data_IF_188829043561
#
_entry.id   IF_188829043561
#
_cell.length_a   1.000
_cell.length_b   1.000
_cell.length_c   1.000
_cell.angle_alpha   90.00
_cell.angle_beta   90.00
_cell.angle_gamma   90.00
#
_symmetry.space_group_name_H-M   'P 1'
#
loop_
_entity.id
_entity.type
_entity.pdbx_description
1 polymer ?
#
# COMPACT_ATOMS: atom_id res chain seq x y z
N UNK A 1 -10.27 12.62 -8.41
CA UNK A 1 -9.51 11.40 -7.40
C UNK A 1 -8.61 10.66 -8.74
N UNK A 2 -7.29 11.22 -8.09
CA UNK A 2 -6.49 10.91 -9.70
C UNK A 2 -6.06 9.18 -9.29
N UNK A 3 -6.94 8.27 -10.28
CA UNK A 3 -6.31 7.14 -10.62
C UNK A 3 -4.83 6.85 -10.68
N UNK A 4 -4.02 7.02 -9.48
CA UNK A 4 -3.03 6.45 -9.80
C UNK A 4 -2.32 5.27 -10.37
N UNK A 5 -2.08 5.15 -11.56
CA UNK A 5 -1.41 3.69 -12.10
C UNK A 5 -0.56 3.37 -10.95
N UNK A 6 -0.64 2.30 -10.16
CA UNK A 6 0.68 1.40 -9.89
C UNK A 6 1.28 0.82 -10.44
N UNK A 7 2.29 0.78 -10.66
CA UNK A 7 2.88 -0.22 -11.20
C UNK A 7 3.68 -1.30 -9.75
N UNK A 8 2.91 -2.64 -10.05
CA UNK A 8 3.32 -3.38 -9.53
C UNK A 8 4.57 -3.82 -9.58
N UNK A 9 5.55 -3.32 -9.34
CA UNK A 9 6.99 -4.20 -9.44
C UNK A 9 7.00 -5.44 -8.95
N UNK A 10 6.79 -6.28 -9.40
CA UNK A 10 7.10 -7.74 -9.29
C UNK A 10 8.17 -8.04 -10.03
N UNK A 11 9.44 -7.96 -8.99
CA UNK A 11 10.47 -8.53 -9.39
C UNK A 11 10.49 -9.64 -8.81
N UNK A 12 10.57 -10.76 -9.82
CA UNK A 12 10.56 -12.20 -9.32
C UNK A 12 11.87 -12.72 -9.96
N UNK A 13 13.13 -12.83 -8.80
CA UNK A 13 14.25 -13.40 -8.94
C UNK A 13 14.33 -14.64 -8.79
N UNK A 14 14.20 -15.49 -9.52
CA UNK A 14 14.76 -17.13 -9.44
C UNK A 14 16.21 -17.37 -8.42
N UNK A 15 15.89 -17.75 -7.68
CA UNK A 15 17.18 -18.19 -7.01
C UNK A 15 18.16 -19.76 -7.83
N UNK A 16 18.78 -19.52 -8.24
CA UNK A 16 19.10 -21.02 -9.28
C UNK A 16 20.72 -21.32 -8.49
N UNK A 17 20.66 -22.38 -7.34
CA UNK A 17 21.76 -23.11 -6.70
C UNK A 17 22.97 -22.62 -7.65
N UNK A 18 24.51 -22.58 -6.49
CA UNK A 18 26.10 -23.07 -7.04
C UNK A 18 26.19 -24.04 -5.63
N UNK A 19 26.22 -25.47 -5.48
CA UNK A 19 27.32 -26.33 -4.61
C UNK A 19 28.43 -26.29 -5.02
N UNK A 20 29.58 -25.77 -4.37
CA UNK A 20 30.80 -26.20 -4.95
C UNK A 20 30.92 -26.67 -3.90
N UNK A 21 31.13 -27.78 -3.56
CA UNK A 21 32.20 -29.21 -2.79
C UNK A 21 33.62 -28.96 -3.13
N UNK A 22 34.53 -28.56 -2.31
CA UNK A 22 35.81 -28.64 -2.13
C UNK A 22 36.77 -29.45 -1.28
N UNK A 23 37.37 -30.22 -1.63
CA UNK A 23 38.76 -30.95 -1.81
C UNK A 23 39.25 -31.60 -0.05
N UNK A 24 39.08 -33.02 -0.19
CA UNK A 24 39.20 -33.69 0.62
C UNK A 24 40.75 -34.08 0.57
N UNK A 25 41.93 -33.93 1.11
CA UNK A 25 43.32 -34.20 0.46
C UNK A 25 43.39 -35.50 1.24
N UNK A 26 43.61 -36.71 0.39
CA UNK A 26 44.23 -38.08 0.50
C UNK A 26 45.44 -38.33 1.02
N UNK A 27 45.72 -38.56 2.32
CA UNK A 27 47.46 -38.82 3.06
C UNK A 27 48.08 -39.76 2.51
N UNK A 28 49.12 -39.59 1.99
CA UNK A 28 50.33 -40.85 0.91
C UNK A 28 51.32 -41.13 2.57
N UNK A 29 50.67 -42.47 2.93
CA UNK A 29 51.73 -43.40 3.89
C UNK A 29 52.89 -43.53 3.23
N UNK A 30 53.97 -43.05 3.98
CA UNK A 30 55.35 -42.92 4.02
C UNK A 30 55.55 -44.22 4.84
N UNK A 31 55.82 -45.25 4.11
CA UNK A 31 57.07 -46.38 4.37
C UNK A 31 58.35 -46.26 4.57
N UNK A 32 58.68 -45.64 6.00
CA UNK A 32 60.03 -45.54 6.35
C UNK A 32 61.05 -46.70 6.65
N UNK A 33 62.18 -46.78 5.93
CA UNK A 33 63.33 -47.65 6.19
C UNK A 33 64.03 -47.52 7.28
N UNK A 34 64.03 -48.06 8.34
CA UNK A 34 64.87 -48.40 9.21
C UNK A 34 66.47 -48.95 9.12
N UNK A 35 67.57 -48.56 9.53
CA UNK A 35 68.71 -49.09 8.86
C UNK A 35 68.85 -49.84 10.48
N UNK A 36 68.31 -50.52 11.31
CA UNK A 36 69.08 -51.01 12.68
C UNK A 36 69.95 -50.46 13.87
N UNK A 37 70.67 -49.41 12.87
CA UNK A 37 71.23 -48.68 14.07
C UNK A 37 70.80 -47.65 14.86
N UNK A 38 70.75 -48.11 16.33
CA UNK A 38 70.19 -47.79 17.42
C UNK A 38 70.13 -46.52 17.55
N UNK A 39 71.46 -45.79 17.46
CA UNK A 39 71.75 -44.02 17.24
C UNK A 39 70.88 -43.73 16.49
N UNK A 40 71.23 -43.94 15.12
CA UNK A 40 70.87 -43.57 13.66
C UNK A 40 69.28 -43.11 13.75
N UNK A 41 69.03 -44.19 14.06
CA UNK A 41 67.54 -44.59 13.95
C UNK A 41 66.95 -43.63 15.11
N UNK A 42 67.35 -43.74 16.11
CA UNK A 42 66.85 -42.22 17.02
C UNK A 42 66.60 -41.37 16.76
N UNK A 43 68.18 -40.83 15.93
CA UNK A 43 67.85 -39.37 15.60
C UNK A 43 66.84 -39.06 14.42
N UNK A 44 66.47 -40.14 13.51
CA UNK A 44 65.68 -40.07 12.29
C UNK A 44 64.19 -40.22 12.77
N UNK A 45 64.15 -41.23 14.40
CA UNK A 45 62.87 -41.09 14.76
C UNK A 45 62.41 -39.56 15.30
N UNK A 46 63.94 -38.89 16.09
CA UNK A 46 63.58 -37.78 16.83
C UNK A 46 63.74 -36.52 15.94
N UNK A 47 64.18 -36.67 15.03
CA UNK A 47 64.33 -35.72 13.66
C UNK A 47 62.85 -35.73 13.39
N UNK A 48 62.61 -37.00 13.32
CA UNK A 48 60.59 -36.93 12.53
C UNK A 48 59.94 -37.06 13.45
N UNK A 49 60.11 -36.81 15.00
CA UNK A 49 58.87 -36.09 15.64
C UNK A 49 58.71 -34.75 15.13
N UNK A 50 58.33 -34.16 14.44
CA UNK A 50 56.91 -33.01 14.65
C UNK A 50 56.03 -33.72 15.70
N UNK A 51 56.46 -32.69 16.74
CA UNK A 51 55.06 -32.64 17.50
C UNK A 51 53.80 -31.77 16.18
N UNK A 52 52.56 -33.50 16.22
CA UNK A 52 51.71 -32.91 15.12
C UNK A 52 51.14 -31.61 15.77
N UNK A 53 51.01 -30.63 15.11
CA UNK A 53 50.83 -29.06 15.75
C UNK A 53 49.31 -29.51 16.17
N UNK A 54 48.49 -29.16 17.19
CA UNK A 54 47.39 -29.99 17.69
C UNK A 54 46.42 -29.57 16.82
N UNK A 55 46.19 -30.46 16.45
CA UNK A 55 45.06 -30.70 14.99
C UNK A 55 43.68 -29.41 15.64
N UNK A 56 44.10 -28.11 15.21
CA UNK A 56 42.98 -27.47 15.91
C UNK A 56 41.76 -27.79 14.90
N UNK A 57 41.01 -28.81 15.50
CA UNK A 57 39.85 -28.90 14.40
C UNK A 57 38.56 -27.86 15.15
N UNK A 58 38.93 -26.94 14.18
CA UNK A 58 37.69 -25.71 14.44
C UNK A 58 37.11 -25.82 13.68
N UNK A 59 35.98 -26.60 13.72
CA UNK A 59 34.54 -26.58 13.24
C UNK A 59 34.18 -25.89 12.94
N UNK A 60 33.69 -25.43 11.44
CA UNK A 60 33.36 -24.08 10.73
C UNK A 60 32.98 -23.55 11.68
N UNK A 61 32.84 -22.41 12.08
CA UNK A 61 31.56 -21.05 12.80
C UNK A 61 31.13 -21.12 11.44
N UNK A 62 29.64 -21.41 12.02
CA UNK A 62 28.45 -21.54 11.43
C UNK A 62 28.48 -20.15 10.99
N UNK A 63 28.29 -19.38 9.43
CA UNK A 63 28.29 -18.61 8.95
C UNK A 63 27.34 -17.58 9.32
N UNK A 64 28.06 -16.63 10.49
CA UNK A 64 27.29 -15.17 10.12
C UNK A 64 26.19 -14.88 9.12
N UNK A 65 24.79 -14.48 9.33
CA UNK A 65 24.32 -13.89 8.39
C UNK A 65 24.27 -12.37 8.49
N UNK A 66 24.02 -11.79 7.24
CA UNK A 66 24.29 -10.32 6.72
C UNK A 66 22.64 -9.39 7.26
N UNK A 67 23.03 -8.57 8.17
CA UNK A 67 21.95 -7.93 8.99
C UNK A 67 21.36 -7.07 7.93
N UNK A 68 21.99 -6.35 6.93
CA UNK A 68 21.63 -5.52 6.09
C UNK A 68 21.08 -5.75 4.91
N UNK A 69 21.41 -7.16 4.25
CA UNK A 69 20.72 -8.02 3.71
C UNK A 69 19.35 -8.22 4.39
N UNK A 70 19.13 -9.26 5.27
CA UNK A 70 18.20 -9.33 5.98
C UNK A 70 16.86 -8.00 5.93
N UNK A 71 17.86 -7.30 6.17
CA UNK A 71 16.76 -6.10 6.24
C UNK A 71 15.97 -5.42 4.85
N UNK A 72 17.06 -5.61 4.14
CA UNK A 72 16.58 -5.08 2.74
C UNK A 72 15.71 -6.00 2.02
N UNK A 73 15.79 -7.26 2.19
CA UNK A 73 14.77 -9.14 1.93
C UNK A 73 13.20 -8.17 2.83
N UNK A 74 13.29 -7.93 3.90
CA UNK A 74 12.08 -7.67 4.12
C UNK A 74 11.52 -6.16 4.46
N UNK A 75 12.45 -5.18 3.54
CA UNK A 75 11.75 -4.44 3.44
C UNK A 75 10.93 -4.62 1.95
N UNK A 76 11.24 -5.03 1.29
CA UNK A 76 10.66 -5.49 -0.22
C UNK A 76 9.65 -6.39 0.22
N UNK A 77 9.53 -7.53 1.06
CA UNK A 77 8.62 -8.49 1.37
C UNK A 77 8.88 -8.90 2.66
N UNK A 78 7.90 -8.25 3.47
CA UNK A 78 7.57 -8.49 4.79
C UNK A 78 7.64 -9.64 5.11
N UNK A 79 8.62 -10.14 6.55
CA UNK A 79 8.85 -11.74 6.57
C UNK A 79 9.90 -12.27 6.30
N UNK A 80 10.50 -11.52 4.53
CA UNK A 80 11.75 -12.57 3.62
C UNK A 80 13.21 -12.35 4.41
N UNK A 81 13.85 -11.42 5.36
CA UNK A 81 14.54 -11.11 6.16
C UNK A 81 14.40 -12.27 7.61
N UNK A 82 13.79 -12.11 8.21
CA UNK A 82 13.22 -13.32 9.22
C UNK A 82 13.17 -14.80 9.01
N UNK A 83 12.40 -15.13 7.62
CA UNK A 83 13.21 -16.33 7.10
C UNK A 83 14.72 -16.50 6.60
N UNK A 84 15.22 -15.67 6.61
CA UNK A 84 16.32 -15.61 5.72
C UNK A 84 17.30 -16.22 7.17
N UNK A 85 17.24 -15.06 8.57
CA UNK A 85 17.69 -15.81 9.77
C UNK A 85 16.80 -16.57 10.44
N UNK A 86 16.07 -17.47 9.94
CA UNK A 86 15.48 -18.88 10.33
C UNK A 86 14.26 -18.33 11.66
N UNK A 87 14.28 -17.32 11.75
CA UNK A 87 12.52 -16.63 12.41
C UNK A 87 11.60 -17.03 12.05
N UNK A 88 11.28 -18.64 11.13
CA UNK A 88 10.18 -18.50 10.16
C UNK A 88 8.52 -18.28 11.12
N UNK A 89 8.65 -18.27 12.53
CA UNK A 89 7.45 -18.14 12.68
C UNK A 89 6.91 -16.43 12.80
N UNK A 90 7.85 -15.66 12.95
CA UNK A 90 7.77 -14.24 12.66
C UNK A 90 7.75 -13.52 11.11
N UNK A 91 8.33 -14.65 10.10
CA UNK A 91 8.11 -14.52 9.06
C UNK A 91 6.31 -14.78 8.75
N UNK A 92 5.97 -15.79 9.04
CA UNK A 92 4.46 -16.38 8.92
C UNK A 92 3.56 -15.33 9.28
N UNK A 93 4.05 -14.32 10.31
CA UNK A 93 3.15 -13.85 10.92
C UNK A 93 3.30 -12.37 10.29
N UNK A 94 4.32 -11.77 9.72
CA UNK A 94 4.95 -10.71 8.45
C UNK A 94 4.33 -11.09 7.31
N UNK A 95 3.87 -12.63 6.94
CA UNK A 95 3.60 -12.47 5.95
C UNK A 95 1.77 -12.65 5.84
N UNK A 96 1.35 -13.22 7.12
CA UNK A 96 -0.36 -13.36 6.97
C UNK A 96 -0.84 -11.87 7.30
N UNK A 97 -0.38 -10.57 7.82
CA UNK A 97 -0.37 -9.72 8.83
C UNK A 97 -0.56 -9.07 7.12
N UNK A 98 0.38 -9.19 6.31
CA UNK A 98 0.31 -8.14 4.66
C UNK A 98 -0.41 -8.92 4.08
N UNK A 99 -0.37 -10.18 3.85
CA UNK A 99 -1.82 -10.84 3.11
C UNK A 99 -3.28 -9.76 3.44
N UNK A 100 -3.69 -10.03 4.83
CA UNK A 100 -4.54 -9.30 5.47
C UNK A 100 -5.10 -8.46 4.92
N UNK A 101 -3.98 -7.25 5.31
CA UNK A 101 -3.96 -5.63 4.47
C UNK A 101 -3.96 -5.90 2.93
N UNK A 102 -2.90 -6.03 2.30
CA UNK A 102 -3.32 -6.33 0.57
C UNK A 102 -4.91 -6.80 0.58
N UNK A 103 -5.25 -7.58 0.73
CA UNK A 103 -6.64 -8.04 0.97
C UNK A 103 -7.74 -6.97 1.24
N UNK A 104 -7.53 -6.64 2.66
CA UNK A 104 -8.68 -5.37 2.96
C UNK A 104 -8.36 -4.01 1.98
N UNK A 105 -7.29 -3.71 1.70
CA UNK A 105 -7.21 -2.75 0.52
C UNK A 105 -7.88 -2.91 -0.71
N UNK A 106 -7.45 -3.97 -1.05
CA UNK A 106 -8.14 -4.60 -2.81
C UNK A 106 -9.85 -4.53 -2.54
N UNK A 107 -10.33 -5.28 -1.48
CA UNK A 107 -11.68 -5.30 -1.47
C UNK A 107 -12.41 -4.08 -0.87
N UNK A 108 -11.77 -2.89 -0.18
CA UNK A 108 -12.51 -1.84 0.15
C UNK A 108 -12.55 -0.78 -1.25
N UNK A 109 -11.43 -0.62 -2.07
CA UNK A 109 -11.15 0.15 -3.01
C UNK A 109 -12.11 -0.40 -3.91
N UNK A 110 -12.51 -1.73 -4.14
CA UNK A 110 -13.48 -2.58 -5.23
C UNK A 110 -15.00 -2.06 -4.67
N UNK A 111 -15.26 -2.33 -3.25
CA UNK A 111 -16.63 -1.86 -2.65
C UNK A 111 -17.01 0.33 -3.35
N UNK A 112 -15.85 0.61 -2.96
CA UNK A 112 -15.86 2.33 -3.14
C UNK A 112 -16.17 2.63 -4.57
N UNK A 113 -15.40 1.70 -5.55
CA UNK A 113 -15.47 1.50 -6.84
C UNK A 113 -17.44 1.70 -7.28
N UNK A 114 -17.54 0.21 -6.55
CA UNK A 114 -19.08 -0.31 -7.06
C UNK A 114 -19.77 1.06 -6.86
N UNK A 115 -19.55 1.34 -5.24
CA UNK A 115 -20.17 2.26 -4.55
C UNK A 115 -20.33 3.83 -5.41
N UNK A 116 -19.09 4.20 -6.00
CA UNK A 116 -19.32 4.88 -6.75
C UNK A 116 -20.18 5.03 -8.02
N UNK A 117 -19.88 3.56 -8.86
CA UNK A 117 -20.93 3.41 -10.06
C UNK A 117 -22.64 3.68 -9.78
N UNK A 118 -22.40 2.87 -7.96
CA UNK A 118 -24.17 3.61 -7.89
C UNK A 118 -24.64 4.23 -7.38
N UNK A 119 -23.61 5.45 -6.72
CA UNK A 119 -24.28 6.97 -6.38
C UNK A 119 -24.57 7.72 -8.14
N UNK A 120 -22.85 7.49 -8.71
CA UNK A 120 -23.43 8.31 -9.93
C UNK A 120 -24.56 7.76 -11.06
N UNK A 121 -24.73 6.79 -11.06
CA UNK A 121 -26.14 6.37 -11.70
C UNK A 121 -27.38 6.72 -11.22
N UNK A 122 -27.43 6.78 -9.84
CA UNK A 122 -28.69 7.11 -8.99
C UNK A 122 -28.63 9.36 -9.42
N UNK A 123 -27.33 9.23 -9.81
CA UNK A 123 -27.75 10.81 -10.03
C UNK A 123 -28.11 11.21 -11.11
N UNK A 124 -27.43 10.13 -12.40
CA UNK A 124 -28.30 10.69 -13.40
C UNK A 124 -29.40 10.22 -13.99
N UNK A 125 -30.15 9.18 -13.27
CA UNK A 125 -31.76 8.72 -13.11
C UNK A 125 -32.27 9.81 -12.53
N UNK A 126 -31.38 10.78 -11.50
CA UNK A 126 -32.74 12.16 -10.44
C UNK A 126 -32.03 13.24 -10.18
N UNK A 127 -31.10 13.86 -11.34
CA UNK A 127 -30.68 14.98 -11.37
C UNK A 127 -30.54 15.48 -12.60
N UNK A 128 -31.19 16.76 -12.80
CA UNK A 128 -31.34 17.29 -14.01
C UNK A 128 -30.63 18.48 -14.24
N UNK A 129 -29.72 18.57 -15.01
CA UNK A 129 -28.72 19.57 -15.04
C UNK A 129 -29.67 21.08 -16.02
N UNK A 130 -31.32 20.93 -16.64
CA UNK A 130 -31.97 21.53 -17.14
C UNK A 130 -33.10 21.88 -16.31
N UNK A 131 -32.96 21.06 -15.54
CA UNK A 131 -34.68 21.36 -13.88
C UNK A 131 -33.46 22.51 -13.24
N UNK A 132 -32.14 22.76 -13.10
CA UNK A 132 -31.71 23.11 -12.30
C UNK A 132 -31.58 24.59 -12.72
N UNK A 133 -31.44 24.50 -13.84
CA UNK A 133 -31.12 25.83 -14.99
C UNK A 133 -32.20 26.70 -15.74
N UNK A 134 -33.27 26.07 -15.67
CA UNK A 134 -34.41 26.36 -15.97
C UNK A 134 -34.99 27.29 -14.55
N UNK A 135 -35.15 26.53 -13.06
CA UNK A 135 -35.13 27.20 -12.57
C UNK A 135 -34.22 28.53 -11.72
N UNK A 136 -32.52 27.87 -12.29
CA UNK A 136 -32.19 29.35 -11.62
C UNK A 136 -32.04 30.72 -12.53
N UNK A 137 -33.04 30.57 -13.54
CA UNK A 137 -32.97 31.60 -14.61
C UNK A 137 -34.77 31.99 -14.72
N UNK A 138 -35.58 31.32 -13.69
CA UNK A 138 -36.56 31.78 -13.85
C UNK A 138 -36.43 32.58 -12.01
N UNK A 139 -35.36 32.01 -11.05
CA UNK A 139 -35.87 33.18 -10.16
C UNK A 139 -33.99 33.51 -9.93
N UNK A 140 -33.94 34.09 -10.82
CA UNK A 140 -32.11 34.94 -11.33
C UNK A 140 -32.76 35.97 -10.34
N UNK A 141 -33.68 36.75 -10.36
CA UNK A 141 -33.86 38.30 -9.64
C UNK A 141 -34.39 38.49 -8.68
N UNK A 142 -34.52 37.21 -8.00
CA UNK A 142 -34.66 37.08 -6.31
C UNK A 142 -34.10 36.35 -5.52
N UNK A 143 -32.94 35.96 -6.33
CA UNK A 143 -31.23 35.58 -5.98
C UNK A 143 -30.12 36.73 -6.21
N UNK A 144 -30.55 37.88 -7.01
CA UNK A 144 -29.70 38.63 -7.53
C UNK A 144 -30.08 39.37 -8.75
N UNK A 145 -30.93 40.63 -8.18
CA UNK A 145 -31.74 41.72 -8.75
C UNK A 145 -30.98 42.42 -10.00
N UNK A 146 -29.79 42.47 -9.78
CA UNK A 146 -28.82 43.39 -10.69
C UNK A 146 -28.46 42.50 -12.08
N UNK A 147 -28.80 41.03 -12.16
CA UNK A 147 -29.11 40.37 -12.91
C UNK A 147 -30.44 39.77 -13.99
N UNK A 148 -30.41 40.75 -15.30
CA UNK A 148 -31.50 40.10 -16.50
C UNK A 148 -31.38 38.86 -17.04
N UNK A 149 -32.25 37.91 -16.34
CA UNK A 149 -32.16 36.19 -17.20
C UNK A 149 -32.30 35.98 -18.37
N UNK A 150 -32.85 37.06 -19.52
CA UNK A 150 -33.14 37.00 -20.34
C UNK A 150 -31.56 37.71 -21.28
N UNK A 151 -30.38 37.82 -21.07
CA UNK A 151 -29.08 37.95 -21.40
C UNK A 151 -28.13 36.56 -21.72
N UNK A 152 -28.85 35.41 -20.73
CA UNK A 152 -28.46 34.27 -20.69
C UNK A 152 -29.34 33.36 -21.37
N UNK A 153 -28.80 33.23 -22.46
CA UNK A 153 -29.43 32.07 -23.33
C UNK A 153 -28.62 30.38 -23.08
N UNK A 154 -28.93 29.73 -22.10
CA UNK A 154 -28.45 28.64 -21.28
C UNK A 154 -28.98 27.61 -22.31
N UNK A 155 -30.20 27.72 -22.72
CA UNK A 155 -31.11 26.64 -23.74
C UNK A 155 -31.07 26.73 -25.14
N UNK A 156 -30.22 25.86 -25.89
CA UNK A 156 -29.73 26.27 -27.22
C UNK A 156 -30.95 26.27 -28.42
N UNK A 157 -31.95 25.26 -28.44
CA UNK A 157 -32.76 25.02 -29.05
C UNK A 157 -34.46 25.02 -28.53
N UNK A 158 -34.47 25.59 -27.66
CA UNK A 158 -35.96 25.74 -26.36
C UNK A 158 -35.88 27.37 -25.98
N UNK A 159 -37.15 27.45 -26.16
CA UNK A 159 -37.40 28.88 -25.75
C UNK A 159 -37.93 28.39 -24.30
N UNK A 160 -37.08 29.14 -22.85
CA UNK A 160 -37.54 29.19 -21.59
C UNK A 160 -39.12 29.10 -21.11
N UNK A 161 -39.10 30.29 -21.69
CA UNK A 161 -40.70 30.68 -21.67
C UNK A 161 -41.86 29.80 -21.80
N UNK A 162 -41.79 29.16 -23.01
CA UNK A 162 -42.89 27.93 -23.02
C UNK A 162 -42.74 26.50 -22.45
N UNK A 163 -42.05 26.51 -21.63
CA UNK A 163 -41.08 25.55 -20.71
C UNK A 163 -42.51 25.02 -19.71
N UNK A 164 -42.85 24.09 -19.64
CA UNK A 164 -44.42 23.55 -18.69
C UNK A 164 -43.47 22.85 -18.04
N UNK A 165 -43.47 23.44 -16.40
CA UNK A 165 -42.21 22.85 -15.43
C UNK A 165 -43.11 21.50 -14.98
N UNK A 166 -44.21 21.33 -15.22
CA UNK A 166 -44.85 19.89 -14.57
C UNK A 166 -44.91 19.03 -15.35
N UNK A 167 -45.38 19.30 -16.72
CA UNK A 167 -44.68 18.27 -17.84
C UNK A 167 -43.42 18.30 -18.92
N UNK A 168 -42.77 19.20 -18.43
CA UNK A 168 -41.12 19.32 -19.10
C UNK A 168 -40.52 17.42 -18.59
N UNK A 169 -40.09 17.40 -20.22
CA UNK A 169 -39.12 16.05 -20.30
C UNK A 169 -37.40 16.70 -19.73
N UNK A 170 -37.37 16.95 -18.26
CA UNK A 170 -36.19 17.21 -17.87
C UNK A 170 -35.01 16.75 -18.42
N UNK A 171 -34.94 15.48 -18.49
CA UNK A 171 -34.19 14.09 -18.80
C UNK A 171 -33.72 14.59 -20.22
N UNK A 172 -34.58 14.71 -21.33
CA UNK A 172 -34.47 14.95 -22.57
C UNK A 172 -33.75 16.21 -22.73
N UNK A 173 -34.32 17.63 -21.83
CA UNK A 173 -33.71 18.81 -21.96
C UNK A 173 -32.68 18.70 -21.45
N UNK A 174 -32.02 18.11 -20.91
CA UNK A 174 -30.45 18.08 -20.37
C UNK A 174 -29.66 18.65 -21.47
N UNK A 175 -29.59 17.75 -22.85
CA UNK A 175 -28.98 17.81 -24.09
C UNK A 175 -28.92 19.44 -24.86
N UNK A 176 -30.15 20.13 -24.42
CA UNK A 176 -30.52 21.37 -24.96
C UNK A 176 -29.48 22.52 -24.03
N UNK A 177 -29.12 21.81 -22.99
CA UNK A 177 -28.20 23.31 -21.76
C UNK A 177 -26.45 23.38 -22.63
N UNK A 178 -25.89 24.58 -22.58
CA UNK A 178 -24.85 25.26 -22.84
C UNK A 178 -24.59 25.61 -21.61
N UNK A 179 -23.71 24.76 -21.47
CA UNK A 179 -22.17 24.54 -20.07
C UNK A 179 -22.00 25.91 -20.08
N UNK A 180 -21.36 26.65 -21.46
CA UNK A 180 -20.92 27.88 -21.07
C UNK A 180 -21.32 28.61 -20.98
N UNK A 181 -22.73 28.91 -21.32
CA UNK A 181 -23.87 29.72 -20.60
C UNK A 181 -23.99 29.89 -19.71
N UNK A 182 -23.97 28.49 -18.99
CA UNK A 182 -24.67 28.09 -17.98
C UNK A 182 -23.80 28.69 -16.53
N UNK A 183 -22.11 28.24 -17.09
CA UNK A 183 -21.25 28.70 -16.25
C UNK A 183 -21.17 30.03 -16.02
N UNK A 184 -21.20 30.64 -17.02
CA UNK A 184 -21.38 32.19 -17.18
C UNK A 184 -22.66 32.97 -16.48
N UNK A 185 -23.76 32.53 -16.45
CA UNK A 185 -24.87 32.56 -15.92
C UNK A 185 -24.83 32.39 -14.34
N UNK A 186 -24.10 31.60 -14.00
CA UNK A 186 -24.00 31.21 -12.46
C UNK A 186 -22.81 31.88 -11.88
N UNK A 187 -21.86 32.38 -12.20
CA UNK A 187 -21.20 33.25 -11.79
C UNK A 187 -21.70 34.65 -11.91
N UNK A 188 -22.28 35.37 -13.19
CA UNK A 188 -22.85 36.59 -12.88
C UNK A 188 -23.73 36.27 -11.24
N UNK A 189 -24.59 35.49 -11.36
CA UNK A 189 -25.61 34.94 -9.60
C UNK A 189 -24.80 35.35 -8.75
N UNK A 190 -23.30 34.85 -8.39
CA UNK A 190 -22.83 34.69 -7.42
C UNK A 190 -22.22 36.20 -7.55
N UNK A 191 -22.18 37.04 -8.80
CA UNK A 191 -21.27 38.26 -7.93
C UNK A 191 -21.33 39.31 -7.38
N UNK A 192 -22.95 39.48 -6.66
CA UNK A 192 -23.12 40.25 -5.78
C UNK A 192 -23.16 39.66 -4.59
N UNK A 193 -22.19 40.41 -3.62
CA UNK A 193 -22.16 39.80 -2.38
C UNK A 193 -23.44 39.33 -1.06
N UNK A 194 -24.31 40.24 -1.62
CA UNK A 194 -25.63 39.74 -1.13
C UNK A 194 -26.56 38.60 -1.28
N UNK A 195 -25.60 37.65 -2.68
CA UNK A 195 -26.18 36.26 -3.36
C UNK A 195 -26.26 35.29 -2.35
N UNK A 196 -25.29 35.27 -1.80
CA UNK A 196 -25.38 34.67 -0.18
C UNK A 196 -25.21 32.96 -0.53
N UNK A 197 -25.19 32.69 -1.67
CA UNK A 197 -25.44 30.65 -1.22
C UNK A 197 -24.67 30.11 -3.15
N UNK A 198 -24.74 31.03 -4.30
CA UNK A 198 -23.95 31.00 -5.17
C UNK A 198 -22.63 31.20 -5.59
N UNK A 199 -21.59 30.59 -5.00
CA UNK A 199 -20.18 30.26 -4.65
C UNK A 199 -19.32 29.36 -5.81
N UNK A 200 -20.58 28.18 -6.36
CA UNK A 200 -19.53 27.43 -7.37
C UNK A 200 -19.92 27.30 -8.52
N UNK A 201 -19.30 27.11 -9.77
CA UNK A 201 -19.73 26.58 -11.16
C UNK A 201 -19.69 25.08 -11.34
N UNK A 202 -21.49 24.44 -11.91
CA UNK A 202 -21.35 23.25 -11.97
C UNK A 202 -20.28 22.87 -13.10
N UNK A 203 -19.39 21.51 -13.26
CA UNK A 203 -18.66 21.16 -13.61
C UNK A 203 -19.03 20.46 -14.76
N UNK A 204 -18.43 20.06 -15.72
CA UNK A 204 -19.43 19.01 -16.79
C UNK A 204 -19.42 18.12 -16.64
N UNK A 205 -20.91 17.63 -17.19
CA UNK A 205 -21.35 16.29 -16.88
C UNK A 205 -20.56 15.12 -16.98
N UNK A 206 -20.72 13.90 -16.17
CA UNK A 206 -19.29 12.65 -15.92
C UNK A 206 -18.24 13.11 -15.26
N UNK A 207 -17.48 14.42 -14.84
CA UNK A 207 -16.70 14.79 -14.07
C UNK A 207 -16.78 14.31 -12.47
N UNK A 208 -15.83 13.55 -11.87
CA UNK A 208 -16.07 13.68 -10.65
C UNK A 208 -16.46 14.63 -10.08
N UNK A 209 -15.77 16.25 -10.02
CA UNK A 209 -16.64 17.24 -9.25
C UNK A 209 -17.90 17.57 -9.48
N UNK A 210 -18.73 17.30 -10.57
CA UNK A 210 -19.77 17.76 -11.02
C UNK A 210 -20.73 16.25 -9.91
N UNK A 211 -20.47 15.10 -9.93
CA UNK A 211 -21.07 14.55 -8.53
C UNK A 211 -20.66 14.82 -7.48
N UNK A 212 -19.40 15.49 -7.16
CA UNK A 212 -19.44 16.41 -6.18
C UNK A 212 -20.14 17.30 -5.26
N UNK A 213 -20.06 18.33 -6.16
CA UNK A 213 -21.15 19.61 -6.07
C UNK A 213 -22.55 19.62 -6.11
N UNK A 214 -23.37 18.81 -7.31
CA UNK A 214 -24.89 18.20 -6.65
C UNK A 214 -25.39 17.40 -5.21
N UNK A 215 -24.18 16.82 -4.84
CA UNK A 215 -24.93 16.44 -3.54
C UNK A 215 -24.18 17.27 -1.93
N UNK A 216 -23.53 18.31 -2.27
CA UNK A 216 -22.99 19.21 -1.33
C UNK A 216 -23.26 20.33 -1.49
N UNK A 217 -23.41 20.80 -1.99
CA UNK A 217 -23.73 22.31 -2.17
C UNK A 217 -25.52 22.44 -2.25
N UNK A 218 -26.26 23.42 -1.56
CA UNK A 218 -27.91 23.79 -0.93
C UNK A 218 -28.16 24.32 -2.79
N UNK A 219 -26.86 24.83 -3.42
CA UNK A 219 -27.34 25.74 -4.84
C UNK A 219 -27.74 24.47 -5.68
N UNK A 220 -27.53 23.36 -5.87
CA UNK A 220 -27.85 22.57 -6.69
C UNK A 220 -29.07 21.32 -6.08
N UNK A 221 -29.51 21.89 -5.36
CA UNK A 221 -31.06 21.09 -4.64
C UNK A 221 -31.68 20.81 -6.12
N UNK A 222 -32.20 22.30 -6.76
CA UNK A 222 -33.34 22.36 -7.30
C UNK A 222 -33.67 21.36 -8.58
N UNK A 223 -32.39 21.19 -8.82
CA UNK A 223 -31.59 20.13 -10.03
C UNK A 223 -32.21 18.57 -9.63
N UNK A 224 -32.54 18.38 -8.40
CA UNK A 224 -33.42 17.09 -8.20
C UNK A 224 -34.71 16.80 -8.72
N UNK A 225 -35.34 15.83 -9.16
CA UNK A 225 -36.51 15.20 -9.54
C UNK A 225 -37.48 15.91 -8.88
N UNK A 226 -37.60 15.72 -7.53
CA UNK A 226 -38.63 15.78 -6.61
C UNK A 226 -38.53 16.79 -5.85
N UNK A 227 -37.80 18.16 -6.34
CA UNK A 227 -37.81 19.63 -5.54
C UNK A 227 -39.24 20.37 -6.40
N UNK A 228 -39.94 21.18 -5.47
CA UNK A 228 -40.86 22.28 -5.98
C UNK A 228 -39.89 23.46 -6.74
N UNK A 229 -40.31 23.28 -8.06
CA UNK A 229 -39.59 24.39 -8.87
C UNK A 229 -40.01 26.09 -8.25
N UNK A 230 -41.28 25.89 -7.77
CA UNK A 230 -41.96 27.17 -7.52
C UNK A 230 -41.33 28.32 -6.66
N UNK A 231 -40.97 27.26 -5.62
CA UNK A 231 -39.98 27.52 -4.43
C UNK A 231 -38.81 28.56 -4.82
N UNK A 232 -38.16 29.71 -4.62
CA UNK A 232 -37.11 30.39 -4.44
C UNK A 232 -36.22 30.05 -3.22
N UNK A 233 -36.36 29.66 -2.60
CA UNK A 233 -35.38 28.78 -1.35
C UNK A 233 -34.96 27.76 -1.94
N UNK A 234 -33.08 27.92 -2.73
CA UNK A 234 -32.52 26.86 -2.98
C UNK A 234 -32.04 26.09 -1.67
N UNK A 235 -32.08 26.44 -0.49
CA UNK A 235 -31.57 26.04 0.59
C UNK A 235 -32.75 24.39 1.21
N UNK A 236 -33.51 24.75 0.60
CA UNK A 236 -34.45 23.19 0.69
C UNK A 236 -33.93 21.94 0.15
N UNK A 237 -33.25 21.03 1.08
CA UNK A 237 -32.70 20.04 0.68
C UNK A 237 -33.78 18.89 0.67
N UNK A 238 -34.04 18.17 -0.95
CA UNK A 238 -35.04 17.13 -0.51
C UNK A 238 -34.10 15.86 -0.45
N UNK A 239 -35.17 15.12 -0.02
CA UNK A 239 -34.82 13.81 0.60
C UNK A 239 -33.79 12.97 -0.46
N UNK A 240 -34.13 12.97 -1.96
CA UNK A 240 -33.13 12.46 -2.59
C UNK A 240 -31.89 12.84 -2.68
N UNK A 241 -31.71 14.12 -2.88
CA UNK A 241 -30.30 14.30 -2.31
C UNK A 241 -29.60 13.99 -1.31
N UNK A 242 -30.32 13.79 -0.28
CA UNK A 242 -29.96 13.67 1.17
C UNK A 242 -29.38 12.13 1.00
N UNK A 243 -30.74 11.07 0.49
CA UNK A 243 -29.98 9.96 0.18
C UNK A 243 -28.89 10.05 -0.92
N UNK A 244 -28.79 9.99 -1.83
CA UNK A 244 -27.47 10.57 -2.95
C UNK A 244 -26.28 11.03 -2.24
N UNK A 245 -26.13 12.10 -0.66
CA UNK A 245 -24.87 12.55 -0.31
C UNK A 245 -24.21 10.92 0.67
N UNK A 246 -25.81 10.33 1.38
CA UNK A 246 -24.78 9.26 2.19
C UNK A 246 -24.80 8.19 1.18
N UNK A 247 -24.83 7.83 0.37
CA UNK A 247 -24.69 6.89 -1.07
C UNK A 247 -23.19 6.83 -0.83
N UNK A 248 -22.71 8.79 -1.15
CA UNK A 248 -21.65 8.86 -1.59
C UNK A 248 -20.60 8.68 -0.58
N UNK A 249 -21.04 9.44 1.04
CA UNK A 249 -20.40 9.39 1.74
C UNK A 249 -20.01 7.53 2.50
N UNK A 250 -21.12 6.79 2.05
CA UNK A 250 -20.70 5.31 1.92
C UNK A 250 -19.49 4.96 0.87
N UNK A 251 -19.63 5.51 0.00
CA UNK A 251 -18.29 5.23 -1.08
C UNK A 251 -17.07 6.12 -0.52
N UNK A 252 -17.03 6.94 -0.24
CA UNK A 252 -15.81 7.78 0.68
C UNK A 252 -15.55 6.88 2.25
N UNK A 253 -15.92 5.67 2.86
CA UNK A 253 -16.03 5.66 3.93
C UNK A 253 -14.94 4.42 3.61
N UNK A 254 -15.35 3.54 2.37
CA UNK A 254 -14.76 2.31 1.87
C UNK A 254 -13.55 2.81 1.15
N UNK A 255 -13.12 3.70 0.53
CA UNK A 255 -12.08 4.24 -0.01
C UNK A 255 -10.87 4.65 0.92
N UNK A 256 -11.52 5.26 2.04
CA UNK A 256 -11.45 5.65 3.68
C UNK A 256 -10.50 4.78 4.09
N UNK A 257 -10.80 3.30 4.45
CA UNK A 257 -11.05 2.05 5.16
C UNK A 257 -10.02 1.34 4.23
N UNK A 258 -9.90 1.27 2.67
CA UNK A 258 -9.17 0.46 1.70
C UNK A 258 -7.45 1.78 2.03
N UNK A 259 -7.63 2.99 1.94
CA UNK A 259 -6.35 3.63 2.21
C UNK A 259 -5.39 3.73 3.51
N UNK A 260 -6.62 3.31 4.80
CA UNK A 260 -5.71 3.09 5.58
C UNK A 260 -5.01 1.46 5.36
N UNK A 261 -5.82 0.40 5.26
CA UNK A 261 -5.18 -0.57 4.98
C UNK A 261 -3.72 -0.77 4.41
N UNK A 262 -3.68 0.95 3.03
CA UNK A 262 -2.65 0.55 2.33
C UNK A 262 -1.59 1.45 3.41
N UNK A 263 -1.55 2.26 3.89
CA UNK A 263 -1.02 2.75 5.07
C UNK A 263 0.29 1.93 5.89
N UNK A 264 -0.86 0.70 6.55
CA UNK A 264 -0.73 -0.24 7.53
C UNK A 264 0.14 -1.09 6.39
N UNK A 265 -0.02 -1.46 5.24
CA UNK A 265 1.03 -1.84 4.48
C UNK A 265 2.79 -1.77 4.71
N UNK A 266 2.66 -0.32 4.68
CA UNK A 266 3.91 0.43 5.17
C UNK A 266 4.24 0.65 6.35
N UNK A 267 3.35 0.48 7.03
CA UNK A 267 4.27 0.11 8.57
C UNK A 267 4.66 -1.08 8.50
N UNK A 268 3.70 -2.25 8.56
CA UNK A 268 4.26 -3.62 8.26
C UNK A 268 5.91 -3.76 7.46
N UNK A 269 6.15 -3.03 6.26
CA UNK A 269 7.10 -3.28 5.67
C UNK A 269 8.47 -2.94 6.78
N UNK A 270 8.08 -1.84 7.23
CA UNK A 270 9.36 -0.92 8.22
C UNK A 270 9.53 -1.81 9.27
N UNK A 271 8.60 -2.36 9.79
CA UNK A 271 8.42 -2.54 10.85
C UNK A 271 8.87 -4.08 10.65
N UNK A 272 8.65 -4.90 9.79
CA UNK A 272 9.53 -6.05 9.11
C UNK A 272 11.01 -5.70 8.92
N UNK A 273 11.54 -4.57 8.09
CA UNK A 273 12.75 -4.54 7.95
C UNK A 273 13.40 -5.08 9.19
N UNK A 274 12.97 -3.72 10.43
CA UNK A 274 13.31 -3.25 11.11
C UNK A 274 13.88 -4.84 12.10
N UNK A 275 12.47 -5.98 12.64
CA UNK A 275 12.71 -7.38 13.21
C UNK A 275 13.70 -8.05 12.20
N UNK A 276 13.86 -7.91 11.24
CA UNK A 276 14.62 -8.64 10.18
C UNK A 276 16.22 -8.32 10.59
N UNK A 277 16.15 -7.45 10.82
CA UNK A 277 18.03 -6.97 11.21
C UNK A 277 17.92 -7.21 12.53
N UNK A 278 16.86 -7.22 13.43
CA UNK A 278 17.38 -7.58 15.26
C UNK A 278 17.31 -9.27 14.91
N UNK A 279 16.39 -9.88 14.07
CA UNK A 279 16.61 -11.59 14.73
C UNK A 279 17.86 -12.13 13.69
N UNK A 280 18.06 -11.47 12.90
CA UNK A 280 19.67 -11.85 12.76
C UNK A 280 20.34 -11.27 13.57
N UNK A 281 20.57 -10.46 13.97
CA UNK A 281 21.27 -10.21 15.28
C UNK A 281 21.39 -11.21 16.25
N UNK A 282 20.78 -11.91 16.71
CA UNK A 282 20.17 -12.61 17.79
C UNK A 282 20.40 -14.20 17.35
N UNK A 283 20.22 -14.36 15.86
CA UNK A 283 20.68 -15.70 14.91
C UNK A 283 22.38 -15.55 15.16
N UNK A 284 22.69 -14.67 14.34
CA UNK A 284 24.55 -14.56 14.41
C UNK A 284 24.94 -14.58 16.14
N UNK A 285 24.41 -14.20 17.51
CA UNK A 285 24.85 -14.17 18.77
C UNK A 285 24.52 -15.48 19.17
N UNK A 286 23.48 -16.06 18.71
CA UNK A 286 23.47 -17.82 19.49
C UNK A 286 24.33 -18.46 18.83
N UNK A 287 24.69 -18.26 17.24
CA UNK A 287 25.35 -19.07 16.69
C UNK A 287 27.47 -18.94 17.44
N UNK A 288 27.44 -17.82 18.29
CA UNK A 288 28.54 -17.53 18.89
C UNK A 288 28.57 -18.64 20.27
N UNK A 289 27.40 -18.67 21.09
CA UNK A 289 27.50 -18.98 22.29
C UNK A 289 27.52 -20.67 22.28
N UNK A 290 27.67 -21.20 21.16
CA UNK A 290 27.62 -22.74 20.85
C UNK A 290 29.34 -22.97 20.41
N UNK A 291 30.22 -22.60 21.27
CA UNK A 291 31.86 -22.94 20.79
C UNK A 291 32.15 -24.61 20.95
N UNK A 292 32.11 -25.50 20.02
CA UNK A 292 32.75 -26.69 20.40
C UNK A 292 34.20 -26.77 20.29
N UNK A 293 34.72 -26.97 21.02
CA UNK A 293 36.43 -27.27 20.81
C UNK A 293 36.77 -28.45 21.02
N UNK A 294 38.20 -29.31 20.34
CA UNK A 294 38.19 -30.20 20.89
C UNK A 294 39.64 -29.92 21.57
N UNK A 295 39.65 -30.07 22.84
CA UNK A 295 41.47 -29.68 23.50
C UNK A 295 42.27 -31.01 23.90
N UNK A 296 42.84 -31.46 23.03
CA UNK A 296 44.58 -31.84 23.20
C UNK A 296 44.67 -31.75 24.41
N UNK A 297 45.23 -32.81 25.48
CA UNK A 297 45.59 -32.77 26.94
C UNK A 297 46.32 -33.66 26.64
N UNK A 298 47.87 -33.61 27.12
CA UNK A 298 48.68 -34.90 27.51
C UNK A 298 49.11 -35.14 28.91
N UNK A 299 48.48 -35.85 29.07
CA UNK A 299 48.81 -37.09 30.07
C UNK A 299 49.48 -38.00 30.22
N UNK A 300 50.70 -38.29 30.67
CA UNK A 300 51.27 -39.25 31.09
C UNK A 300 52.40 -39.71 29.71
N UNK A 301 52.33 -38.50 28.70
CA UNK A 301 52.72 -39.06 27.59
C UNK A 301 52.02 -39.63 26.36
N UNK A 302 50.45 -39.59 26.67
CA UNK A 302 49.79 -40.19 25.52
C UNK A 302 49.11 -38.45 25.23
N UNK A 303 48.59 -38.24 24.31
CA UNK A 303 47.75 -37.41 23.94
C UNK A 303 46.41 -38.15 23.44
N UNK A 304 45.32 -37.32 24.36
CA UNK A 304 44.34 -37.48 24.82
C UNK A 304 43.45 -36.17 23.98
N UNK A 305 42.60 -37.02 23.32
CA UNK A 305 41.58 -35.65 22.50
C UNK A 305 40.19 -35.60 23.41
N UNK A 306 40.01 -34.47 24.15
CA UNK A 306 38.66 -34.54 24.90
C UNK A 306 37.47 -33.44 24.14
N UNK A 307 37.00 -33.83 23.82
CA UNK A 307 35.62 -33.09 22.89
C UNK A 307 35.14 -31.93 24.31
N UNK A 308 35.16 -30.52 23.94
CA UNK A 308 34.67 -30.18 25.16
C UNK A 308 33.79 -28.70 24.44
N UNK A 309 32.58 -28.92 25.03
CA UNK A 309 31.82 -28.04 24.82
C UNK A 309 31.21 -26.97 25.67
N UNK A 310 32.11 -25.54 25.05
CA UNK A 310 31.95 -24.59 25.65
C UNK A 310 30.62 -23.59 25.40
N UNK A 311 29.55 -23.64 26.47
CA UNK A 311 28.03 -22.96 26.61
C UNK A 311 28.46 -21.68 27.51
N UNK A 312 28.38 -20.67 26.24
CA UNK A 312 28.66 -19.08 27.17
C UNK A 312 27.25 -18.17 26.90
N UNK A 313 26.76 -18.02 28.26
CA UNK A 313 25.36 -17.74 28.17
C UNK A 313 25.32 -16.39 28.86
N UNK A 314 24.89 -14.75 28.18
CA UNK A 314 24.92 -13.98 28.86
C UNK A 314 23.43 -13.22 28.89
N UNK A 315 23.13 -13.34 30.46
CA UNK A 315 21.60 -12.59 30.72
C UNK A 315 21.30 -11.18 30.39
#
# INVERSE_FOLDING_TARGET
>A
MKAYKFFLLSGLILISGIFISSNGQSSNLFKKSLTGNLQFDSNIVSNDLTIPNKPNIQLQNPRKKSRFLAGLLSAIVPGAGEFYSEHYLKAAIFAIVEASAITTAVLYNNRGSRQTDFFQNYADANWYVSKYAYWALKHAKEINSDINPNDYHIFRNVDVGTINPNTANWKKLNGDVDWIKLNEFESALGSNPQSGGFTHRLPYHGEQQYYELIGKYYQYSMGWRKTDISNSNYAVVPPQMTYYAHQRGLANDYFNTGEAAVVFIYLNHVLSMFDAVWSTDRYNDSLLAMNFRIQGVNYAGKMELIPTLNMSYNF
#
